data_IF_614202809330
#
_entry.id   IF_614202809330
#
_cell.length_a   1.000
_cell.length_b   1.000
_cell.length_c   1.000
_cell.angle_alpha   90.00
_cell.angle_beta   90.00
_cell.angle_gamma   90.00
#
_symmetry.space_group_name_H-M   'P 1'
#
loop_
_entity.id
_entity.type
_entity.pdbx_description
1 polymer ?
#
# COMPACT_ATOMS: atom_id res chain seq x y z
N UNK A 1 -6.46 8.84 14.51
CA UNK A 1 -6.35 7.31 13.31
C UNK A 1 -7.27 6.72 13.84
N UNK A 2 -7.63 6.79 15.16
CA UNK A 2 -8.40 5.82 16.03
C UNK A 2 -10.04 6.00 15.21
N UNK A 3 -9.96 7.29 14.93
CA UNK A 3 -11.80 7.87 14.19
C UNK A 3 -11.53 7.83 12.57
N UNK A 4 -9.98 7.02 12.19
CA UNK A 4 -10.57 7.43 10.72
C UNK A 4 -11.44 5.83 9.84
N UNK A 5 -12.42 6.66 8.94
CA UNK A 5 -13.15 5.86 7.96
C UNK A 5 -12.40 5.22 7.34
N UNK A 6 -13.36 3.57 7.14
CA UNK A 6 -12.00 2.68 6.23
C UNK A 6 -12.88 3.02 4.99
N UNK A 7 -12.04 2.79 3.89
CA UNK A 7 -12.37 2.35 2.97
C UNK A 7 -13.46 1.00 2.28
N UNK A 8 -14.54 1.29 2.14
CA UNK A 8 -15.30 -0.33 2.77
C UNK A 8 -14.45 -1.41 0.74
N UNK A 9 -14.66 -0.82 0.22
CA UNK A 9 -14.06 -1.23 -1.24
C UNK A 9 -12.57 -1.95 -1.26
N UNK A 10 -11.37 -1.08 -0.17
CA UNK A 10 -10.41 -1.58 -0.04
C UNK A 10 -10.29 -2.67 0.58
N UNK A 11 -11.34 -3.01 1.83
CA UNK A 11 -11.29 -3.83 2.50
C UNK A 11 -11.50 -4.96 1.86
N UNK A 12 -12.56 -4.87 0.93
CA UNK A 12 -12.86 -6.30 0.17
C UNK A 12 -11.76 -6.48 -0.70
N UNK A 13 -11.53 -6.14 -1.22
CA UNK A 13 -10.20 -6.12 -2.49
C UNK A 13 -8.99 -6.76 -1.77
N UNK A 14 -8.37 -5.61 -0.55
CA UNK A 14 -6.82 -6.23 -0.04
C UNK A 14 -7.21 -7.72 0.40
N UNK A 15 -8.64 -8.21 1.32
CA UNK A 15 -8.56 -9.01 2.06
C UNK A 15 -8.90 -10.24 0.84
N UNK A 16 -9.11 -9.87 -0.44
CA UNK A 16 -9.42 -10.87 -1.55
C UNK A 16 -8.24 -11.22 -1.86
N UNK A 17 -7.06 -10.16 -2.07
CA UNK A 17 -5.85 -10.67 -2.51
C UNK A 17 -4.95 -11.31 -1.36
N UNK A 18 -5.08 -11.15 -0.53
CA UNK A 18 -4.18 -11.55 0.69
C UNK A 18 -4.62 -12.89 0.86
N UNK A 19 -6.23 -13.11 0.59
CA UNK A 19 -6.82 -14.95 0.54
C UNK A 19 -6.49 -15.70 -0.88
N UNK A 20 -5.89 -15.17 -1.66
CA UNK A 20 -5.56 -15.76 -3.45
C UNK A 20 -3.64 -15.49 -3.41
N UNK A 21 -3.11 -15.03 -2.04
CA UNK A 21 -1.86 -15.23 -1.40
C UNK A 21 -1.00 -14.40 -1.95
N UNK A 22 -1.83 -12.93 -2.08
CA UNK A 22 -0.69 -11.31 -2.97
C UNK A 22 0.31 -11.48 -1.31
N UNK A 23 1.09 -11.25 -1.28
CA UNK A 23 1.59 -10.80 0.02
C UNK A 23 1.10 -8.72 0.12
N UNK A 24 0.54 -8.59 1.30
CA UNK A 24 0.16 -7.13 1.18
C UNK A 24 0.91 -6.50 2.30
N UNK A 25 1.47 -5.47 2.15
CA UNK A 25 2.25 -4.62 3.09
C UNK A 25 2.25 -3.18 3.05
N UNK A 26 1.67 -2.64 3.95
CA UNK A 26 1.45 -1.54 3.72
C UNK A 26 2.43 -0.53 4.41
N UNK A 27 2.48 0.54 3.39
CA UNK A 27 4.06 1.84 3.34
C UNK A 27 3.25 3.06 3.91
N UNK A 28 3.62 3.83 5.26
CA UNK A 28 3.34 4.90 5.78
C UNK A 28 3.51 5.55 6.38
N UNK A 29 3.19 6.88 5.92
CA UNK A 29 4.28 8.39 5.86
C UNK A 29 4.52 8.49 7.63
N UNK A 30 4.02 7.87 8.71
CA UNK A 30 4.05 7.66 10.08
C UNK A 30 5.55 7.58 10.32
N UNK A 31 5.11 7.72 11.30
CA UNK A 31 6.67 7.38 12.54
C UNK A 31 6.92 6.00 13.20
N UNK A 32 7.77 5.33 13.32
CA UNK A 32 7.49 4.21 14.30
C UNK A 32 6.72 4.66 15.74
N UNK A 33 7.11 5.82 16.26
CA UNK A 33 6.19 6.25 17.43
C UNK A 33 4.56 5.70 17.24
N UNK A 34 4.36 6.10 16.17
CA UNK A 34 2.69 5.78 15.60
C UNK A 34 2.13 4.28 15.24
N UNK A 35 3.20 3.16 15.47
CA UNK A 35 2.92 2.12 15.00
C UNK A 35 1.98 1.39 15.34
N UNK A 36 1.42 1.41 16.88
CA UNK A 36 0.79 0.69 17.94
C UNK A 36 -0.40 1.17 17.32
N UNK A 37 -0.77 2.45 17.27
CA UNK A 37 -2.20 3.27 16.83
C UNK A 37 -2.24 2.77 15.50
N UNK A 38 -1.77 2.37 14.52
CA UNK A 38 -1.89 2.19 13.37
C UNK A 38 -2.21 0.59 13.49
N UNK A 39 -1.21 -0.61 14.17
CA UNK A 39 -1.77 -2.01 14.00
C UNK A 39 -2.89 -2.11 14.74
N UNK A 40 -3.68 -1.57 15.46
CA UNK A 40 -4.60 -1.49 16.71
C UNK A 40 -5.77 -0.94 15.43
N UNK A 41 -5.73 -0.32 14.56
CA UNK A 41 -6.76 0.54 13.73
C UNK A 41 -6.81 -0.41 12.80
N UNK A 42 -5.77 -1.07 12.41
CA UNK A 42 -5.85 -1.91 10.81
C UNK A 42 -6.52 -3.24 11.45
N UNK A 43 -6.16 -4.08 12.62
CA UNK A 43 -6.74 -5.18 13.26
C UNK A 43 -8.40 -4.72 13.71
N UNK A 44 -9.15 -3.89 14.51
CA UNK A 44 -10.00 -2.94 14.43
C UNK A 44 -11.19 -3.18 13.31
N UNK A 45 -10.63 -2.81 12.03
CA UNK A 45 -11.34 -2.80 10.87
C UNK A 45 -10.66 -3.61 10.01
N UNK A 46 -10.49 -4.77 10.38
CA UNK A 46 -10.08 -5.88 9.87
C UNK A 46 -9.36 -6.57 8.64
N UNK A 47 -8.57 -5.47 8.72
CA UNK A 47 -7.52 -5.54 7.68
C UNK A 47 -6.43 -6.61 7.00
N UNK A 48 -6.60 -7.79 6.61
CA UNK A 48 -5.13 -8.66 6.78
C UNK A 48 -4.12 -8.05 5.58
N UNK A 49 -2.55 -8.04 6.73
CA UNK A 49 -1.38 -7.98 5.95
C UNK A 49 -0.82 -9.01 6.80
N UNK A 50 0.62 -8.61 5.85
CA UNK A 50 1.89 -9.01 6.01
C UNK A 50 2.91 -8.09 6.32
N UNK A 51 3.31 -7.30 6.12
CA UNK A 51 4.01 -6.30 6.58
C UNK A 51 3.69 -4.76 6.84
N UNK A 52 3.78 -3.95 7.92
CA UNK A 52 4.05 -2.53 8.10
C UNK A 52 5.21 -1.91 7.71
N UNK A 53 5.49 -0.79 7.02
CA UNK A 53 6.61 -0.05 6.72
C UNK A 53 6.22 1.06 7.31
N UNK A 54 7.11 1.63 8.43
CA UNK A 54 6.85 3.23 8.62
C UNK A 54 8.27 4.10 8.02
N UNK A 55 7.73 5.44 7.88
CA UNK A 55 8.60 6.53 7.86
C UNK A 55 8.76 7.05 6.26
N UNK A 56 7.74 6.41 5.48
CA UNK A 56 7.85 6.77 4.29
C UNK A 56 8.19 8.15 4.43
N UNK A 57 8.87 8.88 2.94
CA UNK A 57 8.92 10.54 2.99
C UNK A 57 8.00 11.00 2.13
N UNK A 58 7.57 11.68 2.87
CA UNK A 58 5.91 12.98 2.47
C UNK A 58 6.63 13.48 0.76
N UNK A 59 6.49 12.93 0.21
CA UNK A 59 6.54 13.84 -1.57
C UNK A 59 8.02 13.75 -2.23
N UNK A 60 7.78 14.71 -3.15
CA UNK A 60 9.61 14.91 -3.83
C UNK A 60 9.99 13.39 -4.47
N UNK A 61 11.65 13.81 -5.06
CA UNK A 61 12.21 12.80 -6.09
C UNK A 61 12.55 11.35 -4.96
N UNK A 62 11.19 10.91 -4.72
CA UNK A 62 12.27 9.22 -3.99
C UNK A 62 11.70 8.18 -5.01
N UNK A 63 12.55 7.47 -4.77
CA UNK A 63 12.81 6.05 -5.94
C UNK A 63 13.11 4.68 -4.84
N UNK A 64 11.88 4.10 -5.32
CA UNK A 64 12.10 2.40 -4.42
C UNK A 64 13.12 1.99 -5.61
N UNK A 65 14.29 1.06 -5.09
CA UNK A 65 15.46 0.48 -6.03
C UNK A 65 15.16 -0.70 -5.41
N UNK A 66 15.00 -2.06 -6.36
CA UNK A 66 14.64 -3.31 -6.15
C UNK A 66 15.34 -4.36 -7.21
N UNK A 67 16.42 -4.84 -6.97
CA UNK A 67 16.59 -6.07 -8.13
C UNK A 67 15.45 -6.65 -9.07
N UNK A 68 14.26 -7.12 -8.15
CA UNK A 68 12.92 -7.38 -8.54
C UNK A 68 12.43 -6.93 -9.03
N UNK A 69 10.91 -7.45 -10.46
CA UNK A 69 10.59 -6.49 -11.23
C UNK A 69 9.00 -5.97 -9.67
N UNK A 70 9.44 -4.38 -9.44
CA UNK A 70 7.99 -4.31 -8.99
C UNK A 70 7.24 -3.57 -9.85
N UNK A 71 5.35 -4.33 -9.26
CA UNK A 71 4.71 -3.89 -10.22
C UNK A 71 3.78 -2.78 -9.47
N UNK A 72 3.95 -1.31 -10.35
CA UNK A 72 3.43 -0.42 -9.50
C UNK A 72 1.39 0.02 -9.88
N UNK A 73 1.15 -0.69 -8.69
CA UNK A 73 -0.77 -0.19 -8.80
C UNK A 73 -0.74 1.02 -8.54
N UNK A 74 -1.47 1.69 -9.50
CA UNK A 74 -1.59 3.42 -9.29
C UNK A 74 -2.95 3.12 -8.30
N UNK A 75 -3.42 3.70 -7.13
CA UNK A 75 -4.40 4.56 -6.89
C UNK A 75 -5.14 5.48 -7.27
N UNK A 76 -6.25 5.69 -7.82
CA UNK A 76 -6.68 6.95 -8.00
C UNK A 76 -7.78 7.72 -7.41
N UNK A 77 -8.30 7.01 -6.21
CA UNK A 77 -9.17 7.35 -5.50
C UNK A 77 -10.48 6.13 -5.24
N UNK A 78 -10.25 5.26 -6.15
CA UNK A 78 -11.64 3.95 -5.64
C UNK A 78 -10.65 2.92 -5.89
N UNK A 79 -11.12 1.59 -5.34
CA UNK A 79 -10.56 0.44 -5.46
C UNK A 79 -11.22 -0.52 -6.50
N UNK A 80 -10.93 -0.65 -7.52
CA UNK A 80 -11.77 -1.15 -8.62
C UNK A 80 -10.48 -2.36 -9.58
N UNK A 81 -11.04 -3.02 -9.88
CA UNK A 81 -10.60 -4.42 -11.04
C UNK A 81 -9.57 -3.30 -11.70
N UNK A 82 -8.40 -4.10 -11.59
CA UNK A 82 -7.26 -3.60 -12.73
C UNK A 82 -7.57 -3.55 -14.25
N UNK A 83 -6.89 -2.02 -14.75
CA UNK A 83 -7.00 -1.88 -16.23
C UNK A 83 -5.18 -1.63 -16.60
N UNK A 84 -5.18 -2.30 -17.96
CA UNK A 84 -3.95 -2.36 -18.59
C UNK A 84 -3.67 -0.82 -19.20
N UNK A 85 -3.01 -0.42 -18.97
CA UNK A 85 -2.17 1.06 -19.61
C UNK A 85 -0.70 1.20 -19.91
N UNK A 86 -1.06 1.86 -21.22
CA UNK A 86 0.40 2.24 -21.73
C UNK A 86 1.33 3.57 -21.21
N UNK A 87 2.00 3.91 -20.22
CA UNK A 87 2.35 5.04 -19.94
C UNK A 87 3.99 5.02 -20.29
N UNK A 88 4.42 6.63 -20.63
CA UNK A 88 6.27 6.68 -20.76
C UNK A 88 7.07 6.93 -19.39
N UNK A 89 7.98 6.21 -18.96
CA UNK A 89 8.66 6.00 -17.68
C UNK A 89 10.17 6.20 -17.79
N UNK A 90 10.92 7.05 -17.22
CA UNK A 90 12.39 6.92 -17.10
C UNK A 90 13.11 5.69 -16.51
N UNK A 91 13.60 5.49 -17.08
CA UNK A 91 14.56 3.70 -16.68
C UNK A 91 16.04 4.12 -16.64
N UNK A 92 17.01 3.17 -16.18
CA UNK A 92 18.22 3.13 -16.19
C UNK A 92 18.62 2.96 -17.29
N UNK A 93 19.75 3.54 -17.64
CA UNK A 93 20.34 2.72 -18.48
C UNK A 93 21.13 1.33 -18.45
N UNK A 94 21.81 0.34 -19.21
CA UNK A 94 21.68 -0.75 -18.81
C UNK A 94 23.48 -0.71 -19.48
#
# INVERSE_FOLDING_TARGET
MATAKIYPDALVILNKWYDEGHYITFFTSRLEEHREVTEVWLKENGLKYHGLLMGKPRGGNYHWVDNHIVRATRFDGKFTELIDKEVTIQVFKP
#
